data_IF_953062778196
#
_entry.id   IF_953062778196
#
_cell.length_a   1.000
_cell.length_b   1.000
_cell.length_c   1.000
_cell.angle_alpha   90.00
_cell.angle_beta   90.00
_cell.angle_gamma   90.00
#
_symmetry.space_group_name_H-M   'P 1'
#
loop_
_entity.id
_entity.type
_entity.pdbx_description
1 polymer ?
#
# COMPACT_ATOMS: atom_id res chain seq x y z
N UNK A 1 -43.56 -1.02 23.71
CA UNK A 1 -42.22 -1.19 23.05
C UNK A 1 -41.57 -0.33 22.20
N UNK A 2 -41.24 1.03 22.66
CA UNK A 2 -40.68 1.59 21.65
C UNK A 2 -39.50 2.32 22.00
N UNK A 3 -39.92 2.89 23.31
CA UNK A 3 -38.96 3.37 24.38
C UNK A 3 -37.52 3.09 24.35
N UNK A 4 -37.47 1.95 24.11
CA UNK A 4 -35.67 1.06 24.19
C UNK A 4 -35.25 1.29 22.99
N UNK A 5 -35.40 1.79 21.94
CA UNK A 5 -34.88 1.72 20.52
C UNK A 5 -34.05 3.40 20.29
N UNK A 6 -35.10 4.40 21.06
CA UNK A 6 -34.79 5.57 21.07
C UNK A 6 -33.35 5.86 21.95
N UNK A 7 -33.46 5.29 23.07
CA UNK A 7 -31.89 5.24 24.03
C UNK A 7 -31.05 4.60 23.35
N UNK A 8 -30.75 3.41 22.43
CA UNK A 8 -29.63 3.04 22.15
C UNK A 8 -29.66 3.99 20.65
N UNK A 9 -30.38 4.51 19.83
CA UNK A 9 -29.98 5.18 19.18
C UNK A 9 -29.17 6.73 19.47
N UNK A 10 -30.23 7.42 20.34
CA UNK A 10 -29.51 8.20 21.22
C UNK A 10 -28.11 7.95 22.26
N UNK A 11 -27.45 7.04 22.44
CA UNK A 11 -26.35 6.34 22.84
C UNK A 11 -25.32 6.18 21.77
N UNK A 12 -25.82 6.05 20.56
CA UNK A 12 -24.74 5.89 19.29
C UNK A 12 -24.76 7.20 18.82
N UNK A 13 -25.75 8.33 18.74
CA UNK A 13 -25.24 9.71 18.82
C UNK A 13 -24.27 10.10 19.59
N UNK A 14 -24.65 10.40 20.94
CA UNK A 14 -23.60 10.71 21.69
C UNK A 14 -22.07 10.52 21.52
N UNK A 15 -21.86 9.14 20.71
CA UNK A 15 -20.31 8.58 20.55
C UNK A 15 -19.63 8.95 19.53
N UNK A 16 -20.24 9.46 18.52
CA UNK A 16 -20.35 10.37 17.10
C UNK A 16 -19.72 12.44 17.33
N UNK A 17 -20.48 12.48 18.66
CA UNK A 17 -19.52 13.48 18.88
C UNK A 17 -18.79 14.01 19.77
N UNK A 18 -18.23 13.44 19.98
CA UNK A 18 -16.64 13.13 20.88
C UNK A 18 -15.30 13.07 20.10
N UNK A 19 -15.02 13.29 18.82
CA UNK A 19 -13.94 13.09 18.14
C UNK A 19 -13.20 14.48 17.33
N UNK A 20 -13.84 15.93 18.28
CA UNK A 20 -13.20 16.70 17.17
C UNK A 20 -12.14 17.39 18.69
N UNK A 21 -10.94 16.83 18.41
CA UNK A 21 -9.72 17.30 18.89
C UNK A 21 -9.59 18.55 18.59
N UNK A 22 -10.16 19.59 19.31
CA UNK A 22 -9.68 20.83 19.48
C UNK A 22 -8.42 21.04 19.15
N UNK A 23 -7.51 21.05 18.29
CA UNK A 23 -6.57 22.12 18.23
C UNK A 23 -6.05 23.36 18.01
N UNK A 24 -6.11 23.54 19.28
CA UNK A 24 -6.01 25.67 18.86
C UNK A 24 -4.93 25.37 18.91
N UNK A 25 -4.06 25.58 17.22
CA UNK A 25 -2.68 26.98 16.88
C UNK A 25 -2.95 27.89 17.40
N UNK A 26 -2.56 28.17 18.28
CA UNK A 26 -1.71 29.75 18.90
C UNK A 26 -0.93 30.25 18.04
N UNK A 27 -0.77 30.86 17.39
CA UNK A 27 0.35 31.45 16.65
C UNK A 27 0.83 32.61 17.64
N UNK A 28 1.84 32.45 18.35
CA UNK A 28 2.51 33.25 19.32
C UNK A 28 4.22 33.28 18.66
N UNK A 29 4.13 34.09 18.07
CA UNK A 29 5.95 34.37 17.00
C UNK A 29 6.41 34.85 18.35
N UNK A 30 7.27 34.10 18.77
CA UNK A 30 8.97 34.52 19.15
C UNK A 30 9.55 32.93 19.18
N UNK A 31 11.25 33.40 18.95
CA UNK A 31 12.09 31.82 18.61
C UNK A 31 12.26 31.63 19.85
N UNK A 32 12.13 29.93 19.24
CA UNK A 32 12.52 29.11 20.32
C UNK A 32 12.72 27.61 19.16
N UNK A 33 14.07 27.19 19.12
CA UNK A 33 14.85 25.77 18.17
C UNK A 33 13.97 24.66 19.19
N UNK A 34 13.20 23.75 18.69
CA UNK A 34 12.81 22.77 19.24
C UNK A 34 13.70 21.94 18.36
N UNK A 35 14.62 20.84 18.51
CA UNK A 35 14.63 19.69 17.45
C UNK A 35 13.66 19.09 17.07
N UNK A 36 13.75 18.80 15.40
CA UNK A 36 12.63 18.44 14.96
C UNK A 36 12.89 16.63 15.50
N UNK A 37 12.26 15.93 16.56
CA UNK A 37 12.36 14.27 16.23
C UNK A 37 12.56 13.79 15.47
N UNK A 38 13.97 13.41 15.41
CA UNK A 38 14.45 12.73 14.00
C UNK A 38 14.14 11.39 13.96
N UNK A 39 12.73 10.75 13.96
CA UNK A 39 12.84 9.35 13.38
C UNK A 39 13.94 8.82 12.24
N UNK A 40 14.64 8.18 13.03
CA UNK A 40 15.75 7.21 12.30
C UNK A 40 14.87 5.94 11.68
N UNK A 41 14.73 6.70 10.09
CA UNK A 41 14.26 5.32 9.50
C UNK A 41 15.73 4.76 9.11
N UNK A 42 15.17 3.05 9.54
CA UNK A 42 16.68 2.34 9.02
C UNK A 42 15.94 1.13 8.22
N UNK A 43 16.52 1.44 7.01
CA UNK A 43 16.31 0.91 5.57
C UNK A 43 17.33 0.18 5.26
N UNK A 44 17.47 -1.04 5.21
CA UNK A 44 17.88 -2.09 4.54
C UNK A 44 17.58 -2.61 3.04
N UNK A 45 18.66 -2.37 2.02
CA UNK A 45 18.54 -2.46 0.92
C UNK A 45 19.38 -3.55 0.53
N UNK A 46 19.09 -4.99 0.22
CA UNK A 46 19.86 -5.98 -0.45
C UNK A 46 20.10 -5.19 -2.16
N UNK A 47 20.69 -5.35 -2.69
CA UNK A 47 20.82 -4.72 -4.11
C UNK A 47 20.75 -5.87 -5.12
N UNK A 48 21.34 -6.99 -4.67
CA UNK A 48 21.05 -8.65 -4.98
C UNK A 48 19.62 -8.89 -5.95
N UNK A 49 19.70 -8.56 -7.48
CA UNK A 49 18.61 -8.73 -8.18
C UNK A 49 18.21 -10.33 -8.33
N UNK A 50 16.49 -10.79 -7.79
CA UNK A 50 16.68 -11.66 -8.19
C UNK A 50 15.48 -11.96 -9.01
N UNK A 51 14.65 -13.03 -8.93
CA UNK A 51 12.89 -13.58 -9.77
C UNK A 51 12.44 -13.76 -9.09
N UNK A 52 11.31 -13.41 -9.23
CA UNK A 52 10.10 -13.76 -7.65
C UNK A 52 8.85 -14.32 -8.96
N UNK A 53 8.15 -15.15 -8.84
CA UNK A 53 7.50 -15.28 -9.40
C UNK A 53 5.47 -15.61 -8.19
N UNK A 54 4.38 -15.06 -8.67
CA UNK A 54 3.57 -14.69 -8.14
C UNK A 54 2.28 -13.94 -8.80
N UNK A 55 1.72 -13.31 -7.98
CA UNK A 55 0.75 -12.19 -7.96
C UNK A 55 0.80 -10.77 -7.97
N UNK A 56 1.10 -10.11 -8.91
CA UNK A 56 0.03 -8.82 -9.05
C UNK A 56 -0.91 -8.48 -8.66
N UNK A 57 -0.69 -7.38 -7.74
CA UNK A 57 -1.98 -6.57 -7.05
C UNK A 57 -2.45 -5.47 -6.79
N UNK A 58 -3.22 -4.62 -7.31
CA UNK A 58 -3.49 -3.22 -7.64
C UNK A 58 -4.70 -3.19 -6.82
N UNK A 59 -4.75 -2.14 -6.05
CA UNK A 59 -5.85 -1.87 -4.99
C UNK A 59 -5.59 -0.95 -4.00
N UNK A 60 -6.61 0.24 -3.87
CA UNK A 60 -6.58 1.43 -3.09
C UNK A 60 -5.42 2.25 -3.17
N UNK A 61 -5.37 2.20 -4.53
CA UNK A 61 -3.76 3.07 -5.12
C UNK A 61 -2.48 2.91 -4.54
N UNK A 62 -2.42 1.52 -4.81
CA UNK A 62 -1.28 1.00 -4.24
C UNK A 62 -1.03 -0.78 -5.00
N UNK A 63 0.24 -0.51 -5.08
CA UNK A 63 0.88 -1.88 -6.32
C UNK A 63 1.52 -2.97 -5.11
N UNK A 64 1.23 -4.35 -5.41
CA UNK A 64 1.38 -4.90 -4.34
C UNK A 64 1.53 -6.42 -4.79
N UNK A 65 2.71 -7.25 -4.53
CA UNK A 65 3.19 -8.42 -5.19
C UNK A 65 3.28 -9.43 -3.78
N UNK A 66 2.78 -10.24 -4.09
CA UNK A 66 2.09 -11.73 -3.37
C UNK A 66 3.57 -12.85 -4.07
N UNK A 67 4.46 -12.98 -3.15
CA UNK A 67 4.80 -14.60 -3.77
C UNK A 67 4.75 -15.59 -3.78
N UNK A 68 4.52 -16.26 -4.65
CA UNK A 68 4.02 -17.35 -4.34
C UNK A 68 4.91 -18.61 -3.33
N UNK A 69 6.17 -19.01 -3.44
CA UNK A 69 6.87 -19.49 -2.31
C UNK A 69 6.64 -19.05 -1.12
N UNK A 70 6.76 -18.24 -0.39
CA UNK A 70 6.28 -17.63 0.51
C UNK A 70 4.99 -17.25 1.13
N UNK A 71 4.28 -16.96 0.08
CA UNK A 71 2.95 -16.34 0.43
C UNK A 71 3.00 -14.50 1.11
N UNK A 72 4.52 -14.40 1.31
CA UNK A 72 4.57 -12.85 1.43
C UNK A 72 3.90 -11.72 0.78
N UNK A 73 3.42 -10.37 1.09
CA UNK A 73 3.53 -9.40 0.47
C UNK A 73 3.74 -8.46 0.64
N UNK A 74 4.61 -7.72 -0.57
CA UNK A 74 5.30 -6.80 -0.67
C UNK A 74 5.05 -5.51 -1.47
N UNK A 75 5.09 -4.78 -1.29
CA UNK A 75 5.05 -3.02 -1.74
C UNK A 75 6.23 -2.96 -3.37
N UNK A 76 5.23 -2.63 -4.55
CA UNK A 76 6.17 -2.72 -6.06
C UNK A 76 6.72 -1.26 -5.70
N UNK A 77 7.56 -0.75 -6.32
CA UNK A 77 8.62 0.56 -6.87
C UNK A 77 8.82 -0.45 -8.19
N UNK A 78 8.40 1.05 -9.04
CA UNK A 78 9.35 0.28 -10.73
C UNK A 78 9.43 1.65 -10.83
N UNK A 79 11.12 1.71 -10.78
CA UNK A 79 11.97 3.22 -10.62
C UNK A 79 12.05 3.79 -12.14
N UNK A 80 11.65 3.16 -13.24
CA UNK A 80 11.98 3.62 -14.60
C UNK A 80 10.47 3.01 -15.67
N UNK A 81 9.72 3.08 -14.46
CA UNK A 81 8.01 2.94 -15.50
C UNK A 81 7.12 4.05 -15.09
N UNK A 82 6.10 4.04 -15.89
CA UNK A 82 5.16 5.58 -15.61
C UNK A 82 4.36 4.59 -14.82
N UNK A 83 4.02 5.11 -13.27
CA UNK A 83 2.81 4.56 -12.55
C UNK A 83 1.47 4.63 -12.82
N UNK A 84 0.85 5.58 -13.84
CA UNK A 84 -0.37 5.64 -14.27
C UNK A 84 -0.44 4.89 -15.45
N UNK A 85 0.48 4.36 -16.26
CA UNK A 85 0.85 3.64 -17.58
C UNK A 85 0.00 2.12 -17.13
N UNK A 86 0.96 1.90 -15.71
CA UNK A 86 1.40 0.40 -14.77
C UNK A 86 -0.44 0.26 -14.40
N UNK A 87 -1.05 1.24 -13.79
CA UNK A 87 -2.45 0.92 -13.09
C UNK A 87 -3.28 0.83 -14.21
N UNK A 88 -3.30 1.78 -15.67
CA UNK A 88 -3.89 1.18 -16.62
C UNK A 88 -3.67 0.05 -17.26
N UNK A 89 -2.44 -0.12 -17.19
CA UNK A 89 -2.09 -1.79 -17.82
C UNK A 89 -2.79 -3.25 -16.78
N UNK A 90 -2.75 -2.82 -15.43
CA UNK A 90 -3.32 -3.38 -14.46
C UNK A 90 -5.10 -3.73 -14.75
N UNK A 91 -5.24 -2.51 -14.38
CA UNK A 91 -6.98 -2.65 -14.75
C UNK A 91 -7.37 -2.80 -16.24
N UNK A 92 -7.05 -2.36 -17.48
CA UNK A 92 -7.27 -3.40 -18.53
C UNK A 92 -7.28 -5.34 -18.57
N UNK A 93 -6.18 -5.52 -17.86
CA UNK A 93 -5.89 -6.78 -17.57
C UNK A 93 -7.26 -7.54 -16.82
N UNK A 94 -7.53 -6.40 -15.61
CA UNK A 94 -8.24 -6.92 -14.70
C UNK A 94 -9.76 -6.97 -14.97
N UNK A 95 -10.15 -6.22 -15.93
CA UNK A 95 -11.58 -5.59 -16.32
C UNK A 95 -12.27 -7.11 -17.23
N UNK A 96 -10.83 -8.17 -17.87
CA UNK A 96 -11.08 -9.25 -18.79
C UNK A 96 -11.15 -10.23 -17.56
N UNK A 97 -10.63 -9.98 -16.59
CA UNK A 97 -10.21 -11.33 -15.37
C UNK A 97 -10.54 -11.18 -14.37
N UNK A 98 -11.39 -11.57 -13.36
CA UNK A 98 -11.77 -11.77 -12.18
C UNK A 98 -10.46 -11.90 -10.86
N UNK A 99 -9.11 -12.45 -11.48
CA UNK A 99 -8.45 -12.67 -10.75
C UNK A 99 -7.08 -11.61 -10.87
N UNK A 100 -5.91 -11.84 -9.34
CA UNK A 100 -4.73 -10.48 -9.40
C UNK A 100 -3.55 -11.42 -10.56
N UNK A 101 -3.37 -10.57 -10.88
CA UNK A 101 -2.21 -10.59 -12.36
C UNK A 101 -1.34 -12.10 -12.14
N UNK A 102 -1.14 -13.14 -12.73
CA UNK A 102 0.16 -14.04 -12.51
C UNK A 102 1.69 -13.23 -13.12
N UNK A 103 2.02 -13.15 -12.70
CA UNK A 103 3.71 -12.18 -13.18
C UNK A 103 4.64 -13.32 -12.56
N UNK A 104 6.27 -12.94 -13.34
CA UNK A 104 7.47 -12.88 -12.96
C UNK A 104 8.35 -11.45 -13.06
N UNK A 105 8.96 -11.21 -11.35
CA UNK A 105 9.17 -10.13 -11.23
C UNK A 105 10.60 -10.11 -11.05
N UNK A 106 11.53 -9.44 -11.75
CA UNK A 106 13.04 -8.96 -11.23
C UNK A 106 13.48 -7.87 -10.75
N UNK A 107 13.71 -7.70 -9.35
CA UNK A 107 14.22 -6.76 -8.67
C UNK A 107 15.03 -7.03 -7.43
N UNK A 108 15.32 -6.28 -6.38
CA UNK A 108 15.56 -6.37 -5.64
C UNK A 108 14.78 -5.70 -3.95
N UNK A 109 15.09 -6.12 -3.13
CA UNK A 109 14.00 -5.96 -1.80
C UNK A 109 14.53 -4.94 -1.07
N UNK A 110 13.95 -3.75 -0.63
CA UNK A 110 14.09 -2.92 0.65
C UNK A 110 13.24 -2.88 1.65
N UNK A 111 13.49 -3.63 2.81
CA UNK A 111 13.44 -3.36 3.97
C UNK A 111 13.08 -2.22 4.66
N UNK A 112 11.96 -1.86 5.37
CA UNK A 112 11.93 -1.27 6.51
C UNK A 112 11.69 -1.57 7.66
N UNK A 113 12.80 -1.20 8.07
CA UNK A 113 13.56 -2.29 9.87
C UNK A 113 12.15 -1.60 10.89
N UNK A 114 11.84 -0.54 10.84
CA UNK A 114 10.81 -0.27 11.91
C UNK A 114 9.31 -0.20 11.77
N UNK A 115 8.80 -0.12 10.08
CA UNK A 115 7.48 -0.56 9.53
C UNK A 115 7.41 -2.00 9.68
N UNK A 116 8.35 -2.83 9.11
CA UNK A 116 8.50 -4.22 9.40
C UNK A 116 8.03 -4.32 7.71
N UNK A 117 7.93 -3.35 6.62
CA UNK A 117 7.67 -2.89 5.08
C UNK A 117 8.60 -3.60 4.90
N UNK A 118 8.42 -4.63 3.14
CA UNK A 118 9.26 -4.88 2.33
C UNK A 118 8.21 -4.82 1.13
N UNK A 119 9.49 -3.96 0.23
CA UNK A 119 9.40 -3.28 -0.97
C UNK A 119 10.27 -4.33 -1.94
N UNK A 120 9.72 -4.79 -3.25
CA UNK A 120 10.44 -4.96 -4.15
C UNK A 120 10.50 -3.78 -5.07
N UNK A 121 11.83 -3.29 -4.98
CA UNK A 121 12.42 -2.65 -6.18
C UNK A 121 12.67 -3.32 -7.90
N UNK A 122 11.34 -3.04 -8.65
CA UNK A 122 11.57 -3.98 -10.01
C UNK A 122 12.15 -3.31 -10.88
N UNK A 123 13.13 -4.29 -11.52
CA UNK A 123 13.70 -3.88 -12.95
C UNK A 123 13.23 -4.09 -13.99
N UNK A 124 12.64 -5.53 -14.06
CA UNK A 124 11.55 -5.77 -14.98
C UNK A 124 10.62 -7.07 -14.42
N UNK A 125 9.47 -7.04 -15.18
CA UNK A 125 8.54 -8.23 -15.14
C UNK A 125 7.83 -8.35 -16.25
N UNK A 126 7.29 -9.32 -16.10
CA UNK A 126 6.81 -10.47 -17.44
C UNK A 126 5.66 -11.12 -17.07
N UNK A 127 4.50 -10.50 -17.16
CA UNK A 127 3.18 -10.69 -17.38
C UNK A 127 2.95 -12.37 -17.58
N UNK A 128 2.76 -13.42 -16.96
CA UNK A 128 2.73 -14.97 -17.30
C UNK A 128 1.83 -15.62 -17.69
N UNK A 129 0.03 -14.98 -17.45
CA UNK A 129 -1.19 -15.45 -18.16
C UNK A 129 -2.02 -13.88 -18.28
N UNK A 130 -2.18 -14.17 -19.58
CA UNK A 130 -3.85 -13.46 -19.53
C UNK A 130 -4.32 -14.33 -20.65
N UNK A 131 -5.77 -14.55 -19.51
CA UNK A 131 -6.63 -15.52 -20.38
C UNK A 131 -7.48 -14.59 -21.38
N UNK A 132 -7.09 -15.06 -22.50
CA UNK A 132 -7.58 -14.43 -24.21
C UNK A 132 -6.55 -14.12 -24.51
N UNK A 133 -5.36 -14.18 -24.17
CA UNK A 133 -3.81 -14.33 -25.76
C UNK A 133 -3.90 -15.66 -25.92
N UNK A 134 -4.55 -16.92 -25.86
CA UNK A 134 -3.89 -18.10 -26.20
C UNK A 134 -5.14 -19.10 -26.45
N UNK A 135 -6.23 -18.17 -27.32
CA UNK A 135 -6.91 -19.06 -28.27
C UNK A 135 -7.55 -17.90 -29.64
#
# INVERSE_FOLDING_TARGET
MAYNKYKIIFSLLILLLGFSCNIQIKVSNDKEEIPSESVVKIVVENTEEKRYNGWWIYGEGQHMFKDEESLEEWGLEFPNENMEELKELYLAICEMEYFPMECEMTGYKRKDVLENETTLIVSKFKILYIQGCGE
#
